data_IF_623656935105
#
_entry.id   IF_623656935105
#
_cell.length_a   1.000
_cell.length_b   1.000
_cell.length_c   1.000
_cell.angle_alpha   90.00
_cell.angle_beta   90.00
_cell.angle_gamma   90.00
#
_symmetry.space_group_name_H-M   'P 1'
#
loop_
_entity.id
_entity.type
_entity.pdbx_description
1 polymer ?
#
# COMPACT_ATOMS: atom_id res chain seq x y z
N UNK A 1 -12.89 -5.14 -0.38
CA UNK A 1 -12.60 -4.07 -0.42
C UNK A 1 -12.94 -2.90 -0.38
N UNK A 2 -14.19 -2.97 -1.72
CA UNK A 2 -14.49 -1.80 -2.28
C UNK A 2 -15.67 -1.53 -1.58
N UNK A 3 -16.06 -1.38 -0.52
CA UNK A 3 -17.31 -1.24 0.03
C UNK A 3 -17.09 0.89 0.40
N UNK A 4 -16.19 1.19 0.94
CA UNK A 4 -15.59 2.60 1.65
C UNK A 4 -16.14 3.69 0.48
N UNK A 5 -15.51 3.87 -0.62
CA UNK A 5 -15.93 4.71 -1.59
C UNK A 5 -17.80 4.52 -2.12
N UNK A 6 -18.50 3.83 -2.11
CA UNK A 6 -20.11 3.61 -2.35
C UNK A 6 -20.47 3.81 -1.18
N UNK A 7 -19.92 3.65 0.04
CA UNK A 7 -20.77 4.02 1.23
C UNK A 7 -20.40 5.90 1.68
N UNK A 8 -19.21 6.41 1.08
CA UNK A 8 -19.29 7.41 1.00
C UNK A 8 -19.78 8.48 0.20
N UNK A 9 -20.42 7.96 -1.04
CA UNK A 9 -20.98 8.68 -2.24
C UNK A 9 -22.36 8.21 -1.94
N UNK A 10 -23.08 7.31 -1.27
CA UNK A 10 -24.58 7.46 -0.38
C UNK A 10 -24.30 8.21 0.78
N UNK A 11 -23.84 8.50 1.40
CA UNK A 11 -23.76 9.55 2.52
C UNK A 11 -23.59 10.77 1.99
N UNK A 12 -23.62 11.36 0.94
CA UNK A 12 -23.09 12.47 0.79
C UNK A 12 -23.62 13.03 -0.63
N UNK A 13 -24.97 12.76 -1.46
CA UNK A 13 -25.84 13.00 -2.79
C UNK A 13 -25.64 14.36 -2.91
N UNK A 14 -24.75 14.69 -3.58
CA UNK A 14 -25.13 16.26 -4.22
C UNK A 14 -23.31 16.67 -4.01
N UNK A 15 -22.84 15.95 -3.06
CA UNK A 15 -21.15 16.95 -2.32
C UNK A 15 -20.36 15.72 -2.31
N UNK A 16 -19.63 15.96 -3.67
CA UNK A 16 -18.84 14.87 -3.80
C UNK A 16 -17.50 15.61 -3.63
N UNK A 17 -17.07 16.46 -2.78
CA UNK A 17 -16.08 16.91 -2.28
C UNK A 17 -16.02 15.90 -0.38
N UNK A 18 -17.45 16.01 -0.43
CA UNK A 18 -17.54 15.43 1.35
C UNK A 18 -17.24 14.43 1.51
N UNK A 19 -17.92 13.54 0.06
CA UNK A 19 -17.73 12.64 0.07
C UNK A 19 -16.28 11.85 -0.24
N UNK A 20 -15.50 12.54 -1.27
CA UNK A 20 -13.74 12.05 -1.58
C UNK A 20 -13.53 12.24 0.13
N UNK A 21 -13.49 13.15 0.51
CA UNK A 21 -12.98 13.30 1.75
C UNK A 21 -13.25 12.64 2.77
N UNK A 22 -14.81 12.00 3.01
CA UNK A 22 -14.56 10.94 4.12
C UNK A 22 -14.16 9.68 3.46
N UNK A 23 -14.42 9.63 1.91
CA UNK A 23 -13.37 8.31 1.84
C UNK A 23 -11.91 8.04 1.87
N UNK A 24 -11.22 9.37 1.45
CA UNK A 24 -9.65 9.43 1.89
C UNK A 24 -9.10 9.23 3.08
N UNK A 25 -9.69 10.32 3.96
CA UNK A 25 -9.23 9.76 5.79
C UNK A 25 -9.43 8.68 6.20
N UNK A 26 -10.97 7.77 5.18
CA UNK A 26 -10.33 6.73 5.86
C UNK A 26 -9.38 5.27 4.78
N UNK A 27 -9.12 5.75 4.11
CA UNK A 27 -8.18 4.75 2.86
C UNK A 27 -6.74 5.33 3.01
N UNK A 28 -6.47 6.50 3.68
CA UNK A 28 -4.98 6.98 3.47
C UNK A 28 -4.19 6.09 4.93
N UNK A 29 -4.62 6.21 5.68
CA UNK A 29 -4.17 5.62 7.24
C UNK A 29 -3.93 4.05 6.82
N UNK A 30 -4.96 3.60 6.34
CA UNK A 30 -4.88 2.20 5.69
C UNK A 30 -4.08 1.73 4.88
N UNK A 31 -3.54 2.40 3.79
CA UNK A 31 -2.74 2.34 2.60
C UNK A 31 -1.31 2.46 3.14
N UNK A 32 -0.91 3.41 3.92
CA UNK A 32 0.21 4.08 4.36
C UNK A 32 1.68 3.13 4.51
N UNK A 33 1.04 1.28 5.54
CA UNK A 33 1.86 1.15 5.69
C UNK A 33 2.32 -0.03 4.59
N UNK A 34 1.09 -0.06 3.34
CA UNK A 34 1.57 -0.95 2.59
C UNK A 34 2.17 -0.11 1.30
N UNK A 35 2.18 1.03 1.40
CA UNK A 35 3.21 1.57 0.39
C UNK A 35 4.25 1.34 0.95
N UNK A 36 4.89 1.43 2.55
CA UNK A 36 6.23 1.42 2.60
C UNK A 36 6.70 -0.18 2.37
N UNK A 37 5.89 -1.19 2.56
CA UNK A 37 6.33 -2.64 2.56
C UNK A 37 6.44 -2.72 1.13
N UNK A 38 5.29 -1.71 0.20
CA UNK A 38 5.73 -1.89 -1.63
C UNK A 38 6.94 -1.26 -1.87
N UNK A 39 7.34 -0.14 -1.33
CA UNK A 39 8.53 0.51 -1.79
C UNK A 39 9.83 -0.23 -1.14
N UNK A 40 9.80 -1.02 -0.07
CA UNK A 40 11.38 -1.56 0.08
C UNK A 40 11.10 -3.03 -0.72
N UNK A 41 9.71 -3.48 -1.30
CA UNK A 41 9.82 -4.92 -2.08
C UNK A 41 10.47 -4.14 -3.53
N UNK A 42 9.97 -2.87 -3.77
CA UNK A 42 10.35 -2.32 -5.63
C UNK A 42 11.81 -2.50 -5.18
N UNK A 43 12.82 -1.90 -3.89
CA UNK A 43 13.59 -1.39 -4.36
C UNK A 43 14.55 -2.57 -3.69
N UNK A 44 14.08 -4.03 -3.28
CA UNK A 44 15.05 -4.99 -3.90
C UNK A 44 15.26 -5.31 -4.83
N UNK A 45 14.01 -5.26 -5.87
CA UNK A 45 13.55 -6.02 -6.94
C UNK A 45 14.19 -5.05 -8.16
N UNK A 46 14.24 -3.91 -8.33
CA UNK A 46 14.75 -2.82 -8.87
C UNK A 46 15.47 -1.51 -8.75
N UNK A 47 15.97 -1.71 -6.90
CA UNK A 47 16.97 -0.58 -6.58
C UNK A 47 18.33 -1.01 -6.86
N UNK A 48 19.40 0.31 -6.82
CA UNK A 48 21.10 0.15 -6.72
C UNK A 48 21.46 -1.51 -6.67
N UNK A 49 21.22 -2.07 -5.66
CA UNK A 49 21.92 -3.27 -5.24
C UNK A 49 20.88 -4.26 -6.36
N UNK A 50 20.20 -4.43 -6.79
CA UNK A 50 19.25 -5.36 -7.70
C UNK A 50 20.54 -5.80 -8.96
N UNK A 51 20.72 -7.45 -8.62
CA UNK A 51 19.40 -8.30 -8.22
C UNK A 51 20.23 -8.98 -6.57
N UNK A 52 21.07 -9.08 -6.24
CA UNK A 52 22.25 -9.53 -5.27
C UNK A 52 21.29 -9.19 -4.04
N UNK A 53 20.77 -7.62 -3.91
CA UNK A 53 19.96 -7.69 -2.29
C UNK A 53 18.41 -8.75 -2.23
N UNK A 54 17.87 -8.88 -4.13
CA UNK A 54 16.95 -9.94 -3.90
C UNK A 54 17.08 -11.71 -3.35
N UNK A 55 18.64 -11.68 -4.16
CA UNK A 55 19.70 -12.96 -3.97
C UNK A 55 19.35 -13.26 -2.36
N UNK A 56 20.15 -12.21 -1.79
CA UNK A 56 20.10 -12.16 0.12
C UNK A 56 19.31 -12.51 0.77
N UNK A 57 18.10 -11.80 0.10
CA UNK A 57 16.62 -12.25 0.71
C UNK A 57 16.42 -13.50 1.31
N UNK A 58 16.49 -14.35 -0.37
CA UNK A 58 16.03 -16.01 -0.23
C UNK A 58 17.12 -16.49 0.08
N UNK A 59 18.36 -16.55 0.23
CA UNK A 59 19.77 -17.27 0.62
C UNK A 59 19.60 -16.84 2.35
N UNK A 60 18.89 -15.65 2.67
CA UNK A 60 19.21 -15.40 4.46
C UNK A 60 18.27 -16.25 4.94
N UNK A 61 17.01 -16.84 4.33
CA UNK A 61 15.99 -17.78 5.00
C UNK A 61 16.76 -18.77 5.13
N UNK A 62 17.36 -19.81 3.89
CA UNK A 62 18.31 -20.75 4.28
C UNK A 62 18.92 -21.33 5.43
N UNK A 63 19.57 -19.59 5.76
CA UNK A 63 20.58 -19.99 6.91
C UNK A 63 20.19 -19.63 8.25
N UNK A 64 18.95 -19.29 8.93
CA UNK A 64 18.01 -19.22 9.79
C UNK A 64 17.23 -20.33 10.56
N UNK A 65 17.65 -21.92 10.35
CA UNK A 65 17.98 -23.24 10.32
C UNK A 65 19.12 -23.92 11.44
#
# INVERSE_FOLDING_TARGET
MALVGRKAIAAHPNDVEAALTAYEVALFPRTEPFYAEAHDMLNLMIGDNAPSGFLDLFTAADQAE
#
